data_IF_515031833081
#
_entry.id   IF_515031833081
#
_cell.length_a   1.000
_cell.length_b   1.000
_cell.length_c   1.000
_cell.angle_alpha   90.00
_cell.angle_beta   90.00
_cell.angle_gamma   90.00
#
_symmetry.space_group_name_H-M   'P 1'
#
loop_
_entity.id
_entity.type
_entity.pdbx_description
1 polymer ?
#
# COMPACT_ATOMS: atom_id res chain seq x y z
N UNK A 1 3.02 26.53 -9.53
CA UNK A 1 4.03 27.29 -10.86
C UNK A 1 2.97 28.14 -11.42
N UNK A 2 3.89 29.60 -11.16
CA UNK A 2 2.63 30.39 -12.05
C UNK A 2 3.92 31.41 -12.97
N UNK A 3 3.48 30.88 -14.18
CA UNK A 3 5.08 30.99 -15.35
C UNK A 3 5.98 29.97 -14.76
N UNK A 4 7.24 30.75 -14.61
CA UNK A 4 8.82 30.51 -14.60
C UNK A 4 8.74 30.24 -12.89
N UNK A 5 7.87 30.72 -12.25
CA UNK A 5 8.39 30.59 -10.93
C UNK A 5 7.80 29.93 -9.95
N UNK A 6 8.93 28.86 -9.58
CA UNK A 6 8.36 28.12 -8.43
C UNK A 6 7.91 28.19 -7.13
N UNK A 7 7.06 28.73 -6.41
CA UNK A 7 6.83 28.69 -5.09
C UNK A 7 6.82 27.50 -3.97
N UNK A 8 7.76 28.22 -3.10
CA UNK A 8 8.33 27.34 -2.25
C UNK A 8 7.07 26.89 -1.22
N UNK A 9 6.37 27.81 -1.00
CA UNK A 9 5.39 27.59 0.01
C UNK A 9 4.32 25.85 -0.02
N UNK A 10 4.29 25.78 0.99
CA UNK A 10 3.53 23.92 1.12
C UNK A 10 2.24 24.07 0.83
N UNK A 11 1.30 24.17 -0.05
CA UNK A 11 -0.06 24.28 -0.46
C UNK A 11 -0.49 22.96 -0.74
N UNK A 12 -1.73 22.66 -0.27
CA UNK A 12 -2.57 21.32 -0.85
C UNK A 12 -2.64 20.99 -2.52
N UNK A 13 -1.90 19.77 -2.70
CA UNK A 13 -1.95 19.57 -4.39
C UNK A 13 -0.31 20.21 -4.80
N UNK A 14 0.82 20.69 -3.57
CA UNK A 14 2.13 20.80 -4.26
C UNK A 14 2.71 19.79 -4.95
N UNK A 15 3.27 19.91 -5.63
CA UNK A 15 3.93 19.47 -6.75
C UNK A 15 5.56 19.35 -5.88
N UNK A 16 6.55 18.32 -6.19
CA UNK A 16 7.74 18.27 -5.50
C UNK A 16 8.19 18.85 -7.02
N UNK A 17 9.53 19.57 -6.89
CA UNK A 17 10.35 20.19 -8.45
C UNK A 17 12.00 20.34 -8.21
N UNK A 18 12.47 19.82 -9.30
CA UNK A 18 13.86 20.33 -8.79
C UNK A 18 14.83 21.25 -10.18
N UNK A 19 15.56 22.16 -10.09
CA UNK A 19 16.31 22.52 -10.97
C UNK A 19 17.17 21.56 -11.42
N UNK A 20 17.08 21.38 -12.90
CA UNK A 20 18.31 20.44 -13.37
C UNK A 20 19.27 21.18 -14.30
N UNK A 21 20.34 21.32 -14.56
CA UNK A 21 20.66 21.40 -15.63
C UNK A 21 21.72 20.60 -15.96
N UNK A 22 21.52 19.87 -17.53
CA UNK A 22 22.11 18.48 -18.35
C UNK A 22 23.31 19.45 -19.12
N UNK A 23 24.40 18.68 -18.78
CA UNK A 23 25.47 19.11 -20.09
C UNK A 23 25.69 17.62 -20.35
N UNK A 24 26.10 17.79 -22.00
CA UNK A 24 26.69 16.75 -22.96
C UNK A 24 28.04 17.26 -22.90
N UNK A 25 28.75 16.30 -22.46
CA UNK A 25 30.22 16.70 -22.82
C UNK A 25 30.82 16.35 -24.29
N UNK A 26 29.73 15.95 -24.79
CA UNK A 26 30.40 15.45 -26.15
C UNK A 26 30.07 16.53 -27.26
N UNK A 27 28.92 16.78 -27.34
CA UNK A 27 28.19 18.22 -27.97
C UNK A 27 28.33 19.68 -27.73
N UNK A 28 28.49 19.76 -26.36
CA UNK A 28 28.49 21.34 -25.78
C UNK A 28 27.60 21.38 -25.53
N UNK A 29 26.45 20.81 -25.83
CA UNK A 29 24.93 21.48 -25.48
C UNK A 29 24.31 21.40 -23.90
N UNK A 30 23.88 22.26 -23.38
CA UNK A 30 23.06 22.52 -22.04
C UNK A 30 22.23 22.96 -21.71
N UNK A 31 20.87 21.72 -21.28
CA UNK A 31 19.66 22.15 -21.12
C UNK A 31 19.49 22.32 -19.80
N UNK A 32 18.53 23.22 -19.19
CA UNK A 32 18.31 23.71 -18.14
C UNK A 32 17.06 24.07 -17.98
N UNK A 33 16.32 23.45 -16.56
CA UNK A 33 14.59 24.10 -16.14
C UNK A 33 14.25 23.05 -15.28
N UNK A 34 12.97 23.14 -14.78
CA UNK A 34 12.74 22.95 -13.79
C UNK A 34 11.72 21.26 -14.35
N UNK A 35 12.07 20.08 -13.45
CA UNK A 35 11.32 19.29 -13.94
C UNK A 35 10.36 19.12 -12.44
N UNK A 36 9.05 18.09 -12.25
CA UNK A 36 8.31 18.08 -11.59
C UNK A 36 7.30 17.16 -11.53
N UNK A 37 7.24 16.28 -10.43
CA UNK A 37 6.90 15.01 -10.34
C UNK A 37 4.89 15.23 -10.60
N UNK A 38 4.38 16.61 -10.36
CA UNK A 38 3.13 16.53 -10.86
C UNK A 38 2.47 16.12 -9.23
N UNK A 39 1.21 16.86 -9.01
CA UNK A 39 -0.19 16.00 -8.32
C UNK A 39 -0.99 16.02 -9.21
N UNK A 40 -2.74 15.93 -7.94
CA UNK A 40 -3.95 16.29 -8.15
C UNK A 40 -4.38 17.38 -9.22
N UNK A 41 -3.51 18.76 -8.72
CA UNK A 41 -3.60 19.83 -9.03
C UNK A 41 -2.95 20.45 -9.93
N UNK A 42 -1.69 20.14 -10.08
CA UNK A 42 -0.53 20.68 -10.75
C UNK A 42 0.41 19.44 -11.78
N UNK A 43 -0.03 19.79 -12.83
CA UNK A 43 0.69 18.72 -14.30
C UNK A 43 2.62 18.45 -14.05
N UNK A 44 2.58 17.40 -14.22
CA UNK A 44 4.03 17.03 -14.06
C UNK A 44 4.72 18.18 -15.07
N UNK A 45 6.30 18.53 -15.11
CA UNK A 45 6.83 19.53 -15.75
C UNK A 45 8.33 18.27 -16.17
N UNK A 46 8.63 18.35 -17.49
CA UNK A 46 9.85 17.68 -18.27
C UNK A 46 10.72 18.40 -18.61
N UNK A 47 11.91 18.01 -18.75
CA UNK A 47 12.95 18.64 -19.67
C UNK A 47 13.65 17.81 -20.79
N UNK A 48 13.21 18.81 -22.02
CA UNK A 48 13.51 17.92 -23.13
C UNK A 48 15.07 18.68 -23.44
N UNK A 49 15.87 17.53 -23.44
CA UNK A 49 17.80 17.41 -23.53
C UNK A 49 17.55 17.62 -25.27
N UNK A 50 16.95 17.17 -25.82
CA UNK A 50 17.47 17.10 -27.18
C UNK A 50 15.79 16.72 -27.96
N UNK A 51 15.96 16.46 -29.34
CA UNK A 51 14.83 15.96 -30.14
C UNK A 51 14.34 14.10 -29.69
N UNK A 52 15.17 13.75 -28.68
CA UNK A 52 15.64 12.46 -28.50
C UNK A 52 15.42 11.84 -26.69
N UNK A 53 16.37 12.72 -26.13
CA UNK A 53 16.06 12.56 -25.05
C UNK A 53 15.11 13.76 -23.83
N UNK A 54 14.38 13.35 -23.03
CA UNK A 54 13.80 13.68 -22.29
C UNK A 54 13.94 13.50 -20.89
N UNK A 55 14.15 14.36 -19.67
CA UNK A 55 14.07 14.11 -18.18
C UNK A 55 12.88 14.38 -17.60
N UNK A 56 12.34 13.53 -16.61
CA UNK A 56 11.17 13.64 -16.11
C UNK A 56 11.24 13.20 -14.76
N UNK A 57 10.74 13.77 -13.95
CA UNK A 57 10.19 13.02 -12.59
C UNK A 57 9.54 11.90 -11.86
N UNK A 58 9.82 11.14 -11.53
CA UNK A 58 8.72 10.53 -11.23
C UNK A 58 8.15 10.39 -10.32
N UNK A 59 6.42 9.93 -9.95
CA UNK A 59 5.51 9.88 -8.93
C UNK A 59 6.02 9.32 -7.86
N UNK A 60 5.88 9.49 -6.68
CA UNK A 60 6.48 8.89 -5.26
C UNK A 60 5.27 7.94 -5.25
N UNK A 61 5.33 6.97 -4.59
CA UNK A 61 4.43 5.92 -4.61
C UNK A 61 4.60 6.08 -2.86
N UNK A 62 3.44 5.84 -1.90
CA UNK A 62 3.48 6.36 -0.32
C UNK A 62 3.62 4.32 -0.13
N UNK A 63 4.79 4.56 0.91
CA UNK A 63 5.81 2.95 1.81
C UNK A 63 4.50 2.70 2.56
N UNK A 64 3.40 3.47 3.30
CA UNK A 64 2.95 2.68 4.07
C UNK A 64 1.29 3.72 4.06
N UNK A 65 0.06 3.25 4.30
CA UNK A 65 -1.27 3.65 4.95
C UNK A 65 -1.65 3.58 6.19
N UNK A 66 -2.38 4.61 6.84
CA UNK A 66 -2.27 4.39 8.15
C UNK A 66 -3.65 5.53 8.30
N UNK A 67 -4.47 4.94 9.40
CA UNK A 67 -4.94 6.16 10.09
C UNK A 67 -5.46 5.68 11.45
N UNK A 68 -5.75 6.74 11.99
CA UNK A 68 -6.04 6.62 13.29
C UNK A 68 -7.41 6.81 13.16
N UNK A 69 -8.01 5.60 14.37
CA UNK A 69 -9.72 5.51 13.82
C UNK A 69 -9.57 5.37 15.79
N UNK A 70 -11.02 5.89 15.86
CA UNK A 70 -11.44 6.06 17.42
C UNK A 70 -13.16 4.77 17.48
N UNK A 71 -12.81 3.99 18.08
CA UNK A 71 -14.34 2.56 18.19
C UNK A 71 -15.08 3.25 19.42
N UNK A 72 -16.34 2.88 19.18
CA UNK A 72 -17.26 3.57 19.98
C UNK A 72 -18.13 2.10 20.30
N UNK A 73 -17.66 1.81 21.48
CA UNK A 73 -18.74 0.38 22.09
C UNK A 73 -19.70 1.32 23.02
N UNK A 74 -19.92 2.29 23.62
CA UNK A 74 -21.06 3.25 23.94
C UNK A 74 -20.61 4.93 23.45
N UNK A 75 -21.83 5.56 24.28
CA UNK A 75 -21.55 7.11 23.88
C UNK A 75 -20.44 7.26 24.60
N UNK A 76 -20.07 6.46 25.86
CA UNK A 76 -18.98 7.38 26.54
C UNK A 76 -17.78 6.27 26.66
N UNK A 77 -17.89 5.16 26.13
CA UNK A 77 -16.65 4.16 26.10
C UNK A 77 -16.26 4.11 24.74
N UNK A 78 -14.86 4.20 24.27
CA UNK A 78 -14.20 4.07 22.95
C UNK A 78 -13.06 3.95 23.58
N UNK A 79 -12.19 3.18 22.32
CA UNK A 79 -10.95 3.05 22.12
C UNK A 79 -10.19 3.86 20.92
N UNK A 80 -9.24 4.11 20.77
CA UNK A 80 -8.29 4.53 20.21
C UNK A 80 -7.83 4.06 19.48
N UNK A 81 -7.71 3.35 17.99
CA UNK A 81 -6.37 2.45 17.41
C UNK A 81 -5.97 2.99 16.25
N UNK A 82 -4.64 2.78 15.99
CA UNK A 82 -3.53 3.27 15.10
C UNK A 82 -3.97 1.89 14.20
N UNK A 83 -4.63 1.89 13.06
CA UNK A 83 -4.71 0.98 12.13
C UNK A 83 -3.60 1.10 10.56
N UNK A 84 -3.31 0.53 9.96
CA UNK A 84 -2.30 0.42 8.98
C UNK A 84 -2.90 -0.64 7.69
N UNK A 85 -2.92 -0.41 6.36
CA UNK A 85 -3.26 -1.04 5.33
C UNK A 85 -2.52 -2.67 5.55
N UNK A 86 -3.11 -3.50 5.42
CA UNK A 86 -2.91 -5.33 5.83
C UNK A 86 -2.71 -5.47 7.36
N UNK A 87 -2.55 -4.52 8.09
CA UNK A 87 -2.61 -4.83 9.63
C UNK A 87 -3.93 -4.54 10.05
N UNK A 88 -5.28 -5.56 10.00
CA UNK A 88 -6.51 -5.39 10.91
C UNK A 88 -6.38 -5.45 12.43
N UNK A 89 -7.27 -4.53 13.11
CA UNK A 89 -6.89 -4.42 14.52
C UNK A 89 -8.47 -5.51 14.76
N UNK A 90 -8.73 -6.22 15.77
CA UNK A 90 -9.65 -7.22 16.45
C UNK A 90 -10.00 -6.84 17.32
N UNK A 91 -11.96 -6.17 17.41
CA UNK A 91 -12.36 -5.58 18.96
C UNK A 91 -13.73 -6.28 18.49
N UNK A 92 -13.80 -7.32 19.63
CA UNK A 92 -15.37 -7.45 19.93
C UNK A 92 -15.88 -8.42 19.19
N UNK A 93 -14.96 -9.37 18.45
CA UNK A 93 -15.00 -9.92 17.19
C UNK A 93 -15.02 -9.82 15.94
N UNK A 94 -15.47 -8.38 16.11
CA UNK A 94 -14.92 -8.01 14.41
C UNK A 94 -13.47 -7.84 14.15
N UNK A 95 -13.26 -8.08 12.99
CA UNK A 95 -12.05 -7.39 12.30
C UNK A 95 -12.54 -5.94 11.40
N UNK A 96 -11.51 -5.26 12.11
CA UNK A 96 -11.74 -3.49 11.18
C UNK A 96 -9.96 -3.73 10.28
N UNK A 97 -10.54 -3.38 8.88
CA UNK A 97 -9.64 -3.58 7.84
C UNK A 97 -9.88 -2.03 7.41
N UNK A 98 -8.51 -1.47 6.95
CA UNK A 98 -8.41 0.12 5.90
C UNK A 98 -8.39 -0.49 4.36
N UNK A 99 -9.04 -0.34 3.66
CA UNK A 99 -8.98 -1.12 2.80
C UNK A 99 -8.87 0.02 1.40
N UNK A 100 -9.02 1.28 1.31
CA UNK A 100 -8.79 2.41 0.69
C UNK A 100 -8.62 3.65 1.19
N UNK A 101 -8.41 4.72 0.22
CA UNK A 101 -8.58 5.90 0.31
C UNK A 101 -8.54 6.62 -0.55
N UNK A 102 -8.58 7.78 -1.01
CA UNK A 102 -8.38 8.53 -2.22
C UNK A 102 -7.04 8.82 -2.51
N UNK A 103 -7.17 8.19 -3.95
CA UNK A 103 -5.73 7.52 -4.54
C UNK A 103 -5.15 8.71 -5.37
N UNK A 104 -5.96 9.36 -6.41
CA UNK A 104 -5.91 10.45 -6.95
C UNK A 104 -5.60 11.68 -5.95
N UNK A 105 -5.83 11.72 -4.75
CA UNK A 105 -5.59 13.01 -3.91
C UNK A 105 -4.01 12.49 -3.17
N UNK A 106 -3.70 11.18 -3.26
CA UNK A 106 -2.84 10.89 -2.45
C UNK A 106 -2.46 10.84 -0.91
N UNK A 107 -1.52 11.91 -0.81
CA UNK A 107 -1.24 12.21 0.08
C UNK A 107 -2.11 13.34 1.48
N UNK A 108 -2.95 14.12 -0.26
CA UNK A 108 -3.58 14.97 0.44
C UNK A 108 -5.20 14.04 0.45
N UNK A 109 -5.21 13.05 0.70
CA UNK A 109 -6.78 12.02 0.69
C UNK A 109 -6.99 12.48 2.28
N UNK A 110 -8.56 12.91 2.51
CA UNK A 110 -8.85 13.34 3.57
C UNK A 110 -10.22 12.06 4.36
N UNK A 111 -10.33 11.45 3.00
CA UNK A 111 -11.24 9.93 3.07
C UNK A 111 -10.60 8.66 3.20
N UNK A 112 -10.28 7.82 4.06
CA UNK A 112 -10.29 6.20 4.26
C UNK A 112 -12.02 5.46 4.42
N UNK A 113 -11.18 4.54 3.47
CA UNK A 113 -12.47 3.11 3.10
C UNK A 113 -12.03 2.55 4.46
N UNK A 114 -12.95 1.70 5.37
CA UNK A 114 -12.64 0.93 6.63
C UNK A 114 -14.00 -0.57 6.10
N UNK A 115 -13.45 -1.67 6.27
CA UNK A 115 -14.50 -2.13 6.64
C UNK A 115 -14.25 -3.41 7.70
N UNK A 116 -15.31 -3.50 7.87
CA UNK A 116 -15.99 -4.35 9.44
C UNK A 116 -16.19 -6.31 8.96
N UNK A 117 -15.21 -6.95 9.38
CA UNK A 117 -15.31 -8.56 9.38
C UNK A 117 -15.43 -8.93 10.07
N UNK A 118 -16.58 -9.89 10.22
CA UNK A 118 -17.18 -10.67 11.52
C UNK A 118 -17.44 -12.43 11.01
N UNK A 119 -16.42 -12.94 11.48
CA UNK A 119 -16.71 -14.33 10.70
C UNK A 119 -16.47 -15.65 12.34
N UNK A 120 -17.60 -15.67 12.88
CA UNK A 120 -17.81 -16.75 14.12
C UNK A 120 -18.00 -18.07 13.74
N UNK A 121 -17.63 -18.35 12.57
CA UNK A 121 -17.21 -19.69 12.07
C UNK A 121 -16.31 -20.46 12.21
N UNK A 122 -15.24 -19.60 11.43
CA UNK A 122 -13.43 -19.43 11.32
C UNK A 122 -12.59 -20.47 12.07
N UNK A 123 -13.42 -20.45 13.30
CA UNK A 123 -12.66 -21.08 14.67
C UNK A 123 -13.40 -22.74 14.25
N UNK A 124 -14.87 -23.16 14.19
CA UNK A 124 -15.07 -24.37 13.48
C UNK A 124 -14.57 -25.01 12.43
N UNK A 125 -14.39 -24.07 11.27
CA UNK A 125 -13.83 -24.24 10.36
C UNK A 125 -12.33 -24.75 10.03
N UNK A 126 -11.52 -24.26 11.51
CA UNK A 126 -10.01 -24.60 11.52
C UNK A 126 -9.83 -25.93 12.43
N UNK A 127 -11.15 -26.20 13.58
CA UNK A 127 -11.44 -27.59 13.72
C UNK A 127 -11.24 -28.75 12.65
N UNK A 128 -11.93 -28.37 11.60
CA UNK A 128 -12.28 -29.78 10.11
C UNK A 128 -10.84 -29.53 10.09
N UNK A 129 -10.23 -28.29 9.27
CA UNK A 129 -9.00 -28.67 8.75
C UNK A 129 -7.80 -29.52 9.66
N UNK A 130 -7.93 -29.17 10.71
CA UNK A 130 -6.87 -30.13 11.54
C UNK A 130 -7.59 -31.38 12.00
N UNK A 131 -8.82 -31.75 12.21
CA UNK A 131 -9.29 -32.88 11.73
C UNK A 131 -8.71 -33.67 10.77
N UNK A 132 -8.70 -33.22 9.44
CA UNK A 132 -8.35 -33.91 8.25
C UNK A 132 -7.21 -34.03 8.52
N UNK A 133 -6.11 -33.29 8.46
CA UNK A 133 -5.18 -33.01 8.96
C UNK A 133 -4.68 -34.30 10.10
N UNK A 134 -5.38 -34.70 11.03
CA UNK A 134 -4.61 -35.44 11.75
C UNK A 134 -5.16 -36.79 11.16
N UNK A 135 -6.22 -37.02 10.78
CA UNK A 135 -6.60 -38.02 10.10
C UNK A 135 -5.59 -38.50 8.73
N UNK A 136 -4.95 -37.97 8.29
CA UNK A 136 -4.25 -38.38 7.11
C UNK A 136 -2.43 -38.33 7.45
N UNK A 137 -2.34 -37.71 8.78
CA UNK A 137 -1.28 -38.55 9.65
C UNK A 137 -1.48 -39.62 10.27
N UNK A 138 -2.23 -39.85 10.47
CA UNK A 138 -2.69 -41.39 10.95
C UNK A 138 -2.58 -42.58 10.10
N UNK A 139 -3.23 -42.25 9.16
CA UNK A 139 -2.93 -42.67 7.81
C UNK A 139 -1.83 -43.09 7.19
N UNK A 140 -0.98 -42.45 7.14
CA UNK A 140 0.02 -42.49 6.88
C UNK A 140 0.99 -43.29 7.38
N UNK A 141 1.10 -42.87 9.31
CA UNK A 141 1.60 -43.87 10.13
C UNK A 141 0.79 -45.12 9.89
N UNK A 142 0.06 -45.67 10.10
CA UNK A 142 -0.54 -47.08 10.34
C UNK A 142 -0.14 -47.85 8.55
N UNK A 143 -0.20 -47.15 7.60
CA UNK A 143 0.03 -47.69 6.32
C UNK A 143 1.62 -48.10 6.43
N UNK A 144 2.76 -47.50 6.65
CA UNK A 144 4.39 -48.16 7.13
C UNK A 144 3.76 -49.77 7.78
N UNK A 145 2.90 -50.03 8.45
CA UNK A 145 3.17 -51.07 9.06
C UNK A 145 2.94 -52.11 7.99
N UNK A 146 1.96 -52.05 6.93
CA UNK A 146 1.54 -53.13 6.28
C UNK A 146 2.39 -53.71 4.92
N UNK A 147 3.89 -53.52 5.10
CA UNK A 147 4.05 -53.74 3.45
C UNK A 147 3.92 -55.82 4.35
N UNK A 148 3.23 -56.85 3.63
CA UNK A 148 3.15 -57.76 3.69
C UNK A 148 4.13 -58.25 2.73
N UNK A 149 5.38 -59.03 3.45
CA UNK A 149 6.23 -59.73 2.30
C UNK A 149 5.63 -60.99 2.24
N UNK A 150 5.29 -61.18 0.30
CA UNK A 150 4.68 -62.31 0.01
C UNK A 150 5.90 -62.96 -0.18
N UNK A 151 6.12 -64.26 1.23
CA UNK A 151 7.28 -65.57 0.72
C UNK A 151 6.41 -65.87 -0.43
N UNK A 152 7.78 -66.48 -1.42
CA UNK A 152 7.51 -67.08 -2.15
C UNK A 152 7.62 -68.40 -1.98
#
# INVERSE_FOLDING_TARGET
KYGDIYDTTSHRGGARAAYIVVTDESSGIVAEGWVADGSYAVPASYLMINDELSLAMTQLRPKKYSSDIRIYHSMEEYEDFHIEVNKPVSVGGWKVYQVGYDEQMGRWSETSVIELVRDPWLPVVYVGIFMILFGTLYLLWMGKGRIKTKKA
#
